data_IF_612724288574
#
_entry.id   IF_612724288574
#
_cell.length_a   1.000
_cell.length_b   1.000
_cell.length_c   1.000
_cell.angle_alpha   90.00
_cell.angle_beta   90.00
_cell.angle_gamma   90.00
#
_symmetry.space_group_name_H-M   'P 1'
#
loop_
_entity.id
_entity.type
_entity.pdbx_description
1 polymer ?
#
# COMPACT_ATOMS: atom_id res chain seq x y z
N UNK A 1 -17.94 12.23 -31.28
CA UNK A 1 -17.35 13.27 -30.01
C UNK A 1 -16.14 12.82 -28.83
N UNK A 2 -14.93 13.78 -29.07
CA UNK A 2 -14.06 13.41 -28.43
C UNK A 2 -14.29 14.48 -27.25
N UNK A 3 -14.34 13.47 -26.06
CA UNK A 3 -14.25 13.35 -24.75
C UNK A 3 -13.05 13.68 -24.37
N UNK A 4 -12.57 14.99 -23.81
CA UNK A 4 -11.58 15.45 -23.37
C UNK A 4 -11.39 14.93 -22.20
N UNK A 5 -10.21 15.00 -21.73
CA UNK A 5 -9.87 14.71 -19.96
C UNK A 5 -10.22 15.65 -19.20
N UNK A 6 -11.22 15.10 -18.39
CA UNK A 6 -11.67 15.91 -17.89
C UNK A 6 -11.15 16.37 -16.49
N UNK A 7 -10.24 18.02 -16.65
CA UNK A 7 -9.65 18.17 -15.85
C UNK A 7 -9.96 18.09 -13.81
N UNK A 8 -9.68 17.38 -13.23
CA UNK A 8 -9.59 16.60 -12.23
C UNK A 8 -8.43 17.29 -10.80
N UNK A 9 -8.33 18.60 -11.17
CA UNK A 9 -7.23 18.91 -10.46
C UNK A 9 -6.69 18.87 -8.63
N UNK A 10 -8.68 19.40 -8.18
CA UNK A 10 -8.72 18.69 -6.57
C UNK A 10 -8.30 17.08 -6.31
N UNK A 11 -9.02 16.41 -7.16
CA UNK A 11 -8.39 14.71 -6.96
C UNK A 11 -6.77 14.57 -7.35
N UNK A 12 -5.99 15.30 -8.11
CA UNK A 12 -4.76 15.23 -8.69
C UNK A 12 -4.08 15.57 -7.15
N UNK A 13 -4.44 16.67 -6.73
CA UNK A 13 -3.92 17.46 -5.86
C UNK A 13 -4.13 16.01 -4.45
N UNK A 14 -5.20 15.61 -4.15
CA UNK A 14 -5.65 14.72 -3.04
C UNK A 14 -4.71 13.26 -3.39
N UNK A 15 -4.89 12.59 -4.26
CA UNK A 15 -3.57 11.93 -4.63
C UNK A 15 -2.15 12.24 -4.21
N UNK A 16 -2.01 12.96 -4.84
CA UNK A 16 -0.22 13.57 -4.61
C UNK A 16 -0.26 13.94 -3.01
N UNK A 17 -1.34 14.58 -2.29
CA UNK A 17 -1.05 14.65 -0.59
C UNK A 17 -1.47 13.25 -0.35
N UNK A 18 -1.81 12.03 -0.76
CA UNK A 18 -1.97 11.01 -0.09
C UNK A 18 -0.67 9.73 -0.50
N UNK A 19 0.09 10.65 -1.76
CA UNK A 19 1.06 9.88 -2.23
C UNK A 19 2.59 10.09 -1.26
N UNK A 20 2.21 11.81 -0.90
CA UNK A 20 3.16 12.27 0.04
C UNK A 20 3.12 11.97 1.28
N UNK A 21 1.72 11.25 2.01
CA UNK A 21 1.53 11.11 3.34
C UNK A 21 2.54 9.85 3.66
N UNK A 22 3.80 9.99 4.30
CA UNK A 22 4.65 9.09 5.08
C UNK A 22 3.81 8.56 6.22
N UNK A 23 3.04 7.94 5.78
CA UNK A 23 2.05 7.01 6.92
C UNK A 23 2.95 5.87 7.37
N UNK A 24 3.19 5.98 8.47
CA UNK A 24 3.69 5.35 9.32
C UNK A 24 3.56 3.58 8.84
N UNK A 25 3.98 2.62 8.29
CA UNK A 25 3.60 1.40 8.08
C UNK A 25 3.93 0.70 9.31
N UNK A 26 2.66 -0.30 10.06
CA UNK A 26 2.80 -1.32 11.02
C UNK A 26 4.19 -2.04 11.09
N UNK A 27 4.09 -2.19 12.65
CA UNK A 27 5.56 -3.02 12.58
C UNK A 27 5.83 -4.41 11.95
N UNK A 28 6.85 -4.59 11.90
CA UNK A 28 7.10 -6.18 11.09
C UNK A 28 6.33 -7.02 11.77
N UNK A 29 6.09 -7.53 13.66
CA UNK A 29 5.53 -8.14 14.06
C UNK A 29 3.45 -8.35 13.97
N UNK A 30 3.55 -7.09 14.04
CA UNK A 30 1.88 -6.53 13.42
C UNK A 30 1.16 -6.97 11.92
N UNK A 31 2.96 -7.08 11.11
CA UNK A 31 2.31 -7.63 9.52
C UNK A 31 2.61 -8.89 9.44
N UNK A 32 3.08 -9.22 10.36
CA UNK A 32 3.58 -10.80 10.54
C UNK A 32 2.24 -11.79 11.19
N UNK A 33 1.52 -10.95 12.25
CA UNK A 33 0.67 -11.57 12.66
C UNK A 33 -1.02 -11.15 11.65
N UNK A 34 -0.88 -10.33 11.05
CA UNK A 34 -2.19 -10.03 9.82
C UNK A 34 -1.61 -10.83 8.47
N UNK A 35 -0.52 -11.51 8.89
CA UNK A 35 -0.35 -12.69 7.48
C UNK A 35 -0.68 -13.87 8.02
N UNK A 36 -1.00 -14.51 9.19
CA UNK A 36 -1.32 -15.31 10.06
C UNK A 36 -2.49 -15.37 9.67
N UNK A 37 -2.98 -14.56 10.23
CA UNK A 37 -4.42 -14.22 10.16
C UNK A 37 -5.56 -14.36 8.69
N UNK A 38 -4.99 -13.57 7.81
CA UNK A 38 -5.38 -14.30 6.66
C UNK A 38 -5.00 -15.62 5.71
N UNK A 39 -3.91 -15.81 6.24
CA UNK A 39 -3.37 -17.52 5.47
C UNK A 39 -4.69 -18.71 6.55
N UNK A 40 -4.86 -18.14 7.92
CA UNK A 40 -5.77 -19.14 8.37
C UNK A 40 -7.11 -18.83 7.53
N UNK A 41 -7.62 -18.03 7.21
CA UNK A 41 -8.69 -17.76 6.56
C UNK A 41 -8.40 -18.27 4.72
N UNK A 42 -7.61 -18.45 4.73
CA UNK A 42 -7.61 -18.61 2.75
C UNK A 42 -7.43 -17.87 2.13
N UNK A 43 -7.32 -16.72 2.45
CA UNK A 43 -7.88 -14.98 2.09
C UNK A 43 -6.18 -15.05 1.30
N UNK A 44 -6.39 -15.06 -0.21
CA UNK A 44 -4.86 -14.97 -0.69
C UNK A 44 -4.37 -13.36 -1.02
N UNK A 45 -5.49 -12.39 -1.51
CA UNK A 45 -5.03 -11.28 -1.06
C UNK A 45 -4.78 -10.49 0.14
N UNK A 46 -5.29 -10.52 1.00
CA UNK A 46 -4.73 -10.41 2.55
C UNK A 46 -3.22 -10.99 2.43
N UNK A 47 -2.79 -12.72 1.96
CA UNK A 47 -1.71 -13.13 2.53
C UNK A 47 -0.68 -11.89 1.72
N UNK A 48 -1.15 -11.48 0.45
CA UNK A 48 -0.57 -11.17 -0.14
C UNK A 48 0.10 -9.76 -0.24
N UNK A 49 -1.27 -9.27 0.05
CA UNK A 49 -0.54 -7.54 0.69
C UNK A 49 0.20 -7.37 2.22
N UNK A 50 -0.22 -8.56 2.92
CA UNK A 50 0.58 -8.11 4.08
C UNK A 50 2.46 -8.54 3.84
N UNK A 51 2.18 -9.68 2.99
CA UNK A 51 3.38 -10.14 2.28
C UNK A 51 4.35 -9.02 1.63
N UNK A 52 4.11 -8.68 1.33
CA UNK A 52 4.26 -7.11 0.29
C UNK A 52 4.73 -6.08 1.58
N UNK A 53 3.67 -5.85 2.62
CA UNK A 53 4.29 -4.64 3.45
C UNK A 53 5.38 -5.04 4.27
N UNK A 54 5.37 -6.24 4.88
CA UNK A 54 6.21 -6.66 5.41
C UNK A 54 8.02 -6.59 4.74
N UNK A 55 7.84 -7.25 3.54
CA UNK A 55 9.40 -6.76 2.69
C UNK A 55 9.56 -5.11 2.36
N UNK A 56 8.38 -4.45 2.28
CA UNK A 56 8.77 -2.72 2.57
C UNK A 56 9.41 -2.13 4.35
N UNK A 57 8.61 -2.75 4.70
CA UNK A 57 9.34 -2.14 6.30
C UNK A 57 10.41 -2.93 6.79
N UNK A 58 10.94 -4.16 6.44
CA UNK A 58 12.01 -5.22 6.68
C UNK A 58 13.29 -5.02 5.94
N UNK A 59 12.86 -4.49 4.41
CA UNK A 59 13.93 -3.93 3.68
C UNK A 59 13.73 -2.69 2.74
N UNK A 60 13.90 -1.47 3.58
CA UNK A 60 13.34 -0.19 2.94
C UNK A 60 14.06 0.06 1.84
N UNK A 61 15.08 -0.28 1.37
CA UNK A 61 15.75 -0.46 0.41
C UNK A 61 15.58 -0.62 -1.00
N UNK A 62 14.33 -1.91 -1.10
CA UNK A 62 13.70 -2.42 -2.39
C UNK A 62 13.01 -1.42 -2.97
N UNK A 63 12.50 -0.01 -2.82
CA UNK A 63 12.03 1.00 -3.03
C UNK A 63 13.01 2.72 -3.27
N UNK A 64 14.11 2.48 -2.95
CA UNK A 64 14.65 3.52 -3.60
C UNK A 64 15.36 3.37 -4.83
N UNK A 65 15.28 4.20 -5.54
CA UNK A 65 15.48 4.52 -6.84
C UNK A 65 15.60 5.84 -7.61
#
# INVERSE_FOLDING_TARGET
>A
MKRGPVRRPTEHAALASVCRSTRRLPSVPALMAALLDANARRDREGVQLAAHRVVRVAAPEVGES
#
